data_IF_460013170763
#
_entry.id   IF_460013170763
#
_cell.length_a   1.000
_cell.length_b   1.000
_cell.length_c   1.000
_cell.angle_alpha   90.00
_cell.angle_beta   90.00
_cell.angle_gamma   90.00
#
_symmetry.space_group_name_H-M   'P 1'
#
loop_
_entity.id
_entity.type
_entity.pdbx_description
1 polymer ?
#
# COMPACT_ATOMS: atom_id res chain seq x y z
N UNK A 1 -10.78 -3.08 11.37
CA UNK A 1 -10.28 -4.33 11.34
C UNK A 1 -9.78 -4.85 12.46
N UNK A 2 -9.81 -6.17 12.41
CA UNK A 2 -9.59 -6.84 14.17
C UNK A 2 -8.64 -6.17 15.03
N UNK A 3 -8.59 -6.80 16.22
CA UNK A 3 -7.14 -6.39 17.39
C UNK A 3 -6.18 -7.13 16.49
N UNK A 4 -4.82 -6.56 16.17
CA UNK A 4 -3.84 -7.82 16.44
C UNK A 4 -3.48 -8.25 14.54
N UNK A 5 -4.30 -7.73 14.00
CA UNK A 5 -4.27 -7.78 12.50
C UNK A 5 -3.65 -7.12 11.90
N UNK A 6 -1.88 -8.16 11.30
CA UNK A 6 -0.72 -7.73 10.73
C UNK A 6 -0.80 -6.87 9.39
N UNK A 7 -2.51 -6.97 8.74
CA UNK A 7 -2.66 -6.07 7.30
C UNK A 7 -2.98 -4.91 7.66
N UNK A 8 -2.23 -4.16 6.37
CA UNK A 8 -2.30 -2.60 5.92
C UNK A 8 -3.57 -2.91 5.63
N UNK A 9 -4.47 -1.96 5.91
CA UNK A 9 -5.83 -1.48 5.26
C UNK A 9 -5.57 0.04 4.89
N UNK A 10 -5.89 0.11 3.67
CA UNK A 10 -5.94 1.32 2.73
C UNK A 10 -7.60 1.62 2.30
N UNK A 11 -7.61 2.97 2.12
CA UNK A 11 -9.11 3.61 1.60
C UNK A 11 -8.84 4.86 1.29
N UNK A 12 -8.32 4.99 -0.44
CA UNK A 12 -9.00 6.05 -0.85
C UNK A 12 -9.86 6.74 -1.78
N UNK A 13 -10.27 8.03 -1.37
CA UNK A 13 -10.92 8.45 -2.49
C UNK A 13 -11.01 9.44 -3.47
N UNK A 14 -11.26 9.29 -4.71
CA UNK A 14 -10.94 9.56 -5.70
C UNK A 14 -12.14 10.72 -5.93
N UNK A 15 -11.99 12.42 -6.38
CA UNK A 15 -13.00 12.48 -6.08
C UNK A 15 -12.56 13.80 -7.96
N UNK A 16 -13.36 13.21 -9.11
CA UNK A 16 -12.80 13.70 -10.33
C UNK A 16 -13.91 14.58 -10.53
N UNK A 17 -13.97 15.41 -11.44
CA UNK A 17 -14.52 16.64 -11.66
C UNK A 17 -15.95 16.15 -12.30
N UNK A 18 -17.38 16.75 -11.54
CA UNK A 18 -17.96 16.54 -12.25
C UNK A 18 -18.90 15.30 -12.04
N UNK A 19 -18.07 14.10 -11.53
CA UNK A 19 -18.00 12.50 -11.02
C UNK A 19 -18.11 12.46 -9.40
N UNK A 20 -19.32 11.13 -9.35
CA UNK A 20 -19.59 11.09 -7.85
C UNK A 20 -18.11 10.17 -7.50
N UNK A 21 -17.62 10.66 -6.16
CA UNK A 21 -16.67 10.34 -5.55
C UNK A 21 -16.19 8.55 -5.49
N UNK A 22 -15.32 8.21 -6.42
CA UNK A 22 -14.74 6.53 -6.40
C UNK A 22 -14.03 6.52 -5.19
N UNK A 23 -14.52 5.27 -4.03
CA UNK A 23 -13.66 5.16 -3.35
C UNK A 23 -12.96 3.56 -3.80
N UNK A 24 -11.51 3.66 -3.21
CA UNK A 24 -10.84 2.22 -3.94
C UNK A 24 -10.93 1.94 -2.33
N UNK A 25 -10.38 0.72 -1.71
CA UNK A 25 -10.29 0.25 -0.64
C UNK A 25 -9.43 -1.26 -1.11
N UNK A 26 -8.52 -1.14 -0.80
CA UNK A 26 -7.23 -2.74 -0.07
C UNK A 26 -6.79 -2.66 1.20
N UNK A 27 -5.72 -4.07 0.84
CA UNK A 27 -5.77 -4.34 1.75
C UNK A 27 -4.01 -4.65 1.74
N UNK A 28 -3.24 -5.05 2.22
CA UNK A 28 -1.62 -5.75 2.39
C UNK A 28 -1.38 -6.49 3.30
N UNK A 29 -0.99 -7.53 2.66
CA UNK A 29 -0.36 -8.60 3.85
C UNK A 29 0.68 -9.31 3.10
N UNK A 30 1.24 -10.22 4.19
CA UNK A 30 2.29 -10.96 3.68
C UNK A 30 1.92 -12.40 3.87
N UNK A 31 2.76 -13.23 3.10
CA UNK A 31 1.54 -14.64 2.63
C UNK A 31 3.66 -15.18 3.70
N UNK A 32 2.67 -16.86 3.99
CA UNK A 32 4.38 -17.22 4.86
C UNK A 32 5.09 -17.87 3.80
N UNK A 33 5.43 -17.33 2.74
CA UNK A 33 6.85 -17.27 2.31
C UNK A 33 7.44 -15.80 2.17
N UNK A 34 6.83 -14.68 3.02
CA UNK A 34 7.28 -13.31 3.20
C UNK A 34 7.04 -12.72 1.75
N UNK A 35 6.17 -13.28 1.43
CA UNK A 35 5.46 -12.42 -0.53
C UNK A 35 4.91 -11.15 0.43
N UNK A 36 5.24 -9.89 -0.61
CA UNK A 36 3.45 -8.89 0.11
C UNK A 36 2.76 -8.97 -0.89
N UNK A 37 2.14 -9.18 -1.02
CA UNK A 37 0.63 -9.30 -1.33
C UNK A 37 -0.71 -8.34 -1.54
N UNK A 38 -1.56 -7.74 -2.23
CA UNK A 38 -2.41 -6.29 -1.99
C UNK A 38 -3.22 -7.15 -2.58
N UNK A 39 -4.44 -7.12 -1.89
CA UNK A 39 -5.61 -7.29 -2.53
C UNK A 39 -7.05 -6.30 -2.51
N UNK A 40 -7.37 -5.82 -3.48
CA UNK A 40 -8.25 -4.62 -4.17
C UNK A 40 -9.79 -5.28 -4.04
N UNK A 41 -9.77 -6.03 -3.40
CA UNK A 41 -11.64 -6.51 -3.52
C UNK A 41 -12.15 -7.77 -4.62
N UNK A 42 -13.20 -8.53 -4.13
CA UNK A 42 -13.58 -9.24 -4.47
C UNK A 42 -12.56 -10.57 -5.13
N UNK A 43 -11.56 -10.75 -4.28
CA UNK A 43 -10.31 -11.87 -4.72
C UNK A 43 -9.40 -10.97 -5.56
N UNK A 44 -9.80 -10.55 -6.28
CA UNK A 44 -8.52 -9.48 -6.44
C UNK A 44 -7.58 -9.20 -6.25
N UNK A 45 -6.01 -9.68 -6.41
CA UNK A 45 -4.69 -8.92 -5.62
C UNK A 45 -3.77 -9.13 -7.15
N UNK A 46 -2.51 -8.91 -6.25
CA UNK A 46 -1.16 -8.83 -6.99
C UNK A 46 -0.16 -9.09 -5.94
N UNK A 47 1.17 -9.56 -6.79
CA UNK A 47 2.48 -10.13 -5.35
C UNK A 47 3.08 -8.75 -5.96
N UNK A 48 3.64 -8.38 -4.97
CA UNK A 48 4.80 -7.09 -5.17
C UNK A 48 6.00 -7.18 -5.09
N UNK A 49 6.99 -6.82 -5.98
CA UNK A 49 8.25 -6.86 -5.64
C UNK A 49 8.72 -5.78 -4.59
N UNK A 50 9.16 -5.98 -3.84
CA UNK A 50 9.84 -4.25 -2.96
C UNK A 50 11.18 -4.23 -3.44
N UNK A 51 11.62 -3.02 -3.38
CA UNK A 51 13.19 -2.41 -3.63
C UNK A 51 13.32 -1.07 -2.91
N UNK A 52 14.41 -0.96 -2.17
CA UNK A 52 15.19 0.25 -2.25
C UNK A 52 16.06 0.84 -2.65
N UNK A 53 15.91 1.79 -3.12
CA UNK A 53 17.14 2.53 -3.97
C UNK A 53 16.86 3.87 -3.60
N UNK A 54 18.40 4.62 -3.11
CA UNK A 54 18.89 5.77 -2.49
C UNK A 54 17.77 6.26 -1.32
N UNK A 55 17.56 5.77 -0.58
CA UNK A 55 16.49 5.95 0.37
C UNK A 55 14.74 5.55 -0.19
N UNK A 56 14.46 5.55 -1.49
CA UNK A 56 13.60 5.58 -1.49
C UNK A 56 12.81 4.05 -2.29
N UNK A 57 11.42 4.15 -1.64
CA UNK A 57 10.77 2.59 -1.65
C UNK A 57 9.75 2.42 -2.94
N UNK A 58 10.24 0.92 -3.69
CA UNK A 58 9.66 1.01 -5.26
C UNK A 58 8.50 -0.65 -4.57
N UNK A 59 7.96 0.02 -5.55
CA UNK A 59 6.79 -1.59 -5.50
C UNK A 59 6.59 -1.80 -7.29
N UNK A 60 7.15 -2.58 -7.24
CA UNK A 60 6.36 -3.45 -9.04
C UNK A 60 5.58 -4.55 -9.20
N UNK A 61 4.56 -4.99 -9.81
CA UNK A 61 3.52 -6.15 -9.61
C UNK A 61 4.29 -7.23 -10.24
N UNK A 62 4.70 -8.19 -9.58
CA UNK A 62 4.97 -9.58 -10.56
C UNK A 62 3.83 -10.12 -10.59
N UNK A 63 2.78 -9.80 -11.30
CA UNK A 63 1.46 -10.94 -11.69
C UNK A 63 -0.01 -10.17 -10.89
N UNK A 64 -0.88 -10.70 -11.10
CA UNK A 64 -2.52 -10.76 -10.79
C UNK A 64 -2.57 -11.75 -10.67
N UNK A 65 -3.68 -12.02 -9.66
CA UNK A 65 -4.15 -13.61 -9.32
C UNK A 65 -5.51 -13.07 -9.05
N UNK A 66 -6.43 -14.00 -9.09
CA UNK A 66 -7.97 -13.93 -8.54
C UNK A 66 -7.66 -15.26 -7.41
N UNK A 67 -7.97 -15.00 -6.09
CA UNK A 67 -8.23 -15.36 -5.35
C UNK A 67 -9.40 -16.12 -4.56
N UNK A 68 -9.89 -16.94 -5.07
CA UNK A 68 -11.39 -18.01 -4.61
C UNK A 68 -11.59 -19.15 -3.84
N UNK A 69 -12.33 -19.21 -2.92
CA UNK A 69 -12.31 -20.71 -1.88
C UNK A 69 -10.42 -21.32 -1.73
N UNK A 70 -9.67 -20.30 -1.51
CA UNK A 70 -8.67 -20.73 -0.78
C UNK A 70 -7.65 -21.00 -2.34
N UNK A 71 -8.00 -21.13 -3.45
CA UNK A 71 -6.93 -21.39 -4.37
C UNK A 71 -6.63 -19.81 -5.09
N UNK A 72 -5.36 -19.85 -5.53
CA UNK A 72 -4.66 -18.51 -6.51
C UNK A 72 -4.63 -18.55 -7.45
N UNK A 73 -5.57 -18.37 -8.55
CA UNK A 73 -5.39 -18.57 -9.84
C UNK A 73 -4.30 -17.44 -10.57
N UNK A 74 -3.10 -17.24 -11.09
CA UNK A 74 -2.63 -16.47 -12.07
C UNK A 74 -3.69 -15.89 -12.66
N UNK A 75 -3.64 -14.56 -13.43
CA UNK A 75 -4.39 -13.98 -14.42
C UNK A 75 -3.08 -13.71 -15.52
N UNK A 76 -3.62 -13.75 -16.56
CA UNK A 76 -2.47 -13.34 -17.90
C UNK A 76 -2.92 -12.01 -18.00
N UNK A 77 -1.60 -10.94 -18.52
CA UNK A 77 -1.47 -9.96 -18.35
C UNK A 77 -2.89 -8.81 -18.77
N UNK A 78 -3.51 -9.40 -20.10
CA UNK A 78 -4.50 -9.42 -21.12
C UNK A 78 -5.61 -9.09 -20.43
N UNK A 79 -6.17 -9.71 -19.06
CA UNK A 79 -7.03 -9.43 -18.24
C UNK A 79 -6.85 -8.20 -17.15
N UNK A 80 -5.84 -8.13 -16.60
CA UNK A 80 -5.45 -7.31 -15.58
C UNK A 80 -5.59 -5.59 -15.87
N UNK A 81 -5.25 -5.23 -14.93
CA UNK A 81 -5.52 -3.51 -15.19
C UNK A 81 -4.24 -2.78 -16.32
N UNK A 82 -2.66 -4.18 -15.82
CA UNK A 82 -1.61 -3.59 -16.37
C UNK A 82 -0.47 -3.97 -15.49
N UNK A 83 0.83 -3.74 -15.64
CA UNK A 83 1.76 -3.60 -14.48
C UNK A 83 1.77 -2.29 -13.35
N UNK A 84 1.81 -2.58 -12.31
CA UNK A 84 1.88 -1.63 -11.51
C UNK A 84 3.44 -1.06 -11.15
N UNK A 85 3.46 0.18 -10.98
CA UNK A 85 4.46 0.74 -10.36
C UNK A 85 4.76 1.70 -9.39
N UNK A 86 4.90 1.38 -7.97
CA UNK A 86 4.74 2.72 -7.20
C UNK A 86 5.99 3.17 -6.44
N UNK A 87 6.28 4.38 -6.97
CA UNK A 87 7.04 4.85 -5.89
C UNK A 87 6.44 5.55 -5.06
N UNK A 88 7.38 5.15 -3.37
CA UNK A 88 7.51 6.21 -2.46
C UNK A 88 8.96 6.73 -2.30
N UNK A 89 8.56 8.13 -2.02
CA UNK A 89 9.65 8.94 -1.96
C UNK A 89 9.64 9.39 -0.46
N UNK A 90 10.65 9.25 0.02
CA UNK A 90 10.81 10.26 1.46
C UNK A 90 11.59 11.61 0.42
N UNK A 91 11.01 12.86 0.82
CA UNK A 91 11.57 14.37 0.88
C UNK A 91 11.71 14.46 2.12
N UNK A 92 10.98 15.29 3.20
CA UNK A 92 11.53 15.15 4.33
C UNK A 92 10.70 14.56 5.73
N UNK A 93 11.04 14.52 6.63
CA UNK A 93 10.64 14.16 7.85
C UNK A 93 9.14 13.94 8.00
N UNK A 94 8.25 14.86 7.51
CA UNK A 94 6.50 14.87 7.18
C UNK A 94 6.51 14.84 5.99
N UNK A 95 7.23 14.71 5.33
CA UNK A 95 6.83 14.81 3.81
C UNK A 95 7.45 13.81 2.80
N UNK A 96 6.23 13.61 2.07
CA UNK A 96 6.48 12.13 0.97
C UNK A 96 5.92 11.97 -0.17
N UNK A 97 6.68 12.18 -1.25
CA UNK A 97 5.56 11.78 -2.36
C UNK A 97 5.41 10.14 -2.45
N UNK A 98 4.33 10.11 -3.22
CA UNK A 98 3.81 8.55 -3.90
C UNK A 98 3.06 8.88 -5.82
N UNK A 99 4.12 8.19 -6.06
CA UNK A 99 3.85 8.03 -7.97
C UNK A 99 3.25 6.48 -8.18
N UNK A 100 2.38 6.43 -8.78
CA UNK A 100 1.75 5.08 -8.89
C UNK A 100 1.16 5.30 -10.50
N UNK A 101 1.67 4.10 -11.08
CA UNK A 101 1.48 4.10 -12.92
C UNK A 101 1.07 2.27 -12.76
N UNK A 102 -0.11 2.19 -13.85
CA UNK A 102 -0.24 1.47 -14.10
C UNK A 102 -0.44 1.16 -15.90
N UNK A 103 0.28 -0.04 -16.42
CA UNK A 103 0.83 0.07 -17.59
C UNK A 103 -0.09 -1.10 -18.31
N UNK A 104 -0.96 -0.92 -18.90
CA UNK A 104 -1.63 -2.54 -19.80
C UNK A 104 -0.78 -2.87 -20.83
N UNK A 105 -0.49 -4.22 -21.27
CA UNK A 105 0.41 -4.74 -22.25
C UNK A 105 -0.38 -4.36 -23.69
N UNK A 106 -1.84 -3.75 -23.77
CA UNK A 106 -1.83 -3.39 -25.50
C UNK A 106 -2.46 -1.71 -25.16
N UNK A 107 -2.99 -1.24 -23.59
CA UNK A 107 -3.49 0.57 -23.82
C UNK A 107 -2.34 1.20 -23.23
N UNK A 108 -1.75 0.65 -23.06
CA UNK A 108 0.04 1.88 -22.24
C UNK A 108 -0.71 1.93 -21.25
N UNK A 109 -0.80 3.44 -20.67
CA UNK A 109 -0.25 3.92 -19.28
C UNK A 109 -1.92 4.01 -19.32
N UNK A 110 -2.64 3.14 -18.45
CA UNK A 110 -4.28 3.32 -17.70
C UNK A 110 -4.36 4.06 -16.72
N UNK A 111 -3.19 4.10 -15.51
CA UNK A 111 -3.66 4.99 -14.32
C UNK A 111 -2.65 5.40 -14.18
N UNK A 112 -2.06 6.54 -13.82
CA UNK A 112 -1.26 7.45 -13.11
C UNK A 112 -1.52 8.14 -12.16
N UNK A 113 -1.48 8.64 -10.94
CA UNK A 113 -1.46 8.84 -9.47
C UNK A 113 -0.01 9.67 -9.40
N UNK A 114 -0.27 10.93 -8.85
CA UNK A 114 1.03 11.88 -8.40
C UNK A 114 0.57 12.16 -7.05
N UNK A 115 1.10 12.66 -6.00
CA UNK A 115 0.81 13.74 -4.99
C UNK A 115 2.12 13.46 -4.03
N UNK A 116 2.13 14.68 -3.25
CA UNK A 116 2.55 15.12 -2.45
C UNK A 116 1.88 14.82 -1.05
N UNK A 117 2.46 14.01 0.02
CA UNK A 117 1.56 14.16 1.59
C UNK A 117 2.47 14.13 2.65
N UNK A 118 1.33 14.47 3.28
CA UNK A 118 2.31 15.37 5.14
C UNK A 118 2.21 14.07 5.69
N UNK A 119 2.57 13.94 6.65
CA UNK A 119 2.15 13.31 7.48
C UNK A 119 1.91 13.47 8.77
N UNK A 120 0.52 13.19 9.25
CA UNK A 120 -0.59 13.87 10.42
C UNK A 120 0.11 13.06 11.57
N UNK A 121 1.19 13.84 12.36
CA UNK A 121 0.77 12.84 13.78
C UNK A 121 -0.37 13.47 14.43
N UNK A 122 -0.75 12.07 15.12
CA UNK A 122 -1.79 12.38 15.84
C UNK A 122 -1.49 12.81 16.98
N UNK A 123 -2.26 14.08 17.38
CA UNK A 123 -2.14 14.79 18.57
C UNK A 123 -2.84 13.74 19.80
N UNK A 124 -1.22 13.49 20.26
CA UNK A 124 -1.54 12.76 21.66
C UNK A 124 -2.09 13.65 22.75
N UNK A 125 -3.45 13.67 22.52
CA UNK A 125 -4.77 14.37 24.00
C UNK A 125 -3.42 13.68 25.16
N UNK A 126 -3.25 14.04 26.01
CA UNK A 126 -2.39 14.10 26.79
C UNK A 126 -3.47 13.26 28.04
N UNK A 127 -3.14 11.98 27.94
CA UNK A 127 -3.16 10.87 29.10
C UNK A 127 -1.61 10.67 29.54
N UNK A 128 -1.09 11.26 29.93
CA UNK A 128 0.32 10.16 30.76
C UNK A 128 -0.19 9.02 31.08
N UNK A 129 0.74 8.11 30.64
CA UNK A 129 0.46 7.20 31.38
C UNK A 129 1.63 6.92 31.63
N UNK A 130 2.05 7.72 33.09
CA UNK A 130 3.00 7.49 33.99
C UNK A 130 3.38 5.98 33.91
N UNK A 131 4.57 6.16 32.81
CA UNK A 131 5.51 4.89 32.33
C UNK A 131 7.12 5.80 33.41
N UNK A 132 7.18 6.07 34.61
CA UNK A 132 8.45 6.22 34.99
C UNK A 132 9.13 5.08 34.74
N UNK A 133 9.87 4.74 33.55
CA UNK A 133 11.09 3.48 33.43
C UNK A 133 11.87 4.42 34.75
N UNK A 134 11.79 3.47 35.76
CA UNK A 134 13.32 3.45 36.55
C UNK A 134 14.07 2.95 36.07
N UNK A 135 15.15 3.77 35.39
CA UNK A 135 16.41 3.53 34.96
C UNK A 135 17.65 2.89 36.26
N UNK A 136 17.66 1.89 36.74
CA UNK A 136 18.24 1.67 38.01
C UNK A 136 19.67 1.47 36.83
N UNK A 137 20.68 2.07 37.02
CA UNK A 137 21.90 2.29 36.88
C UNK A 137 22.57 1.14 37.62
N UNK A 138 23.77 0.20 37.38
CA UNK A 138 24.95 -0.80 37.76
C UNK A 138 24.82 -0.81 39.00
N UNK A 139 24.95 -2.01 39.82
CA UNK A 139 26.01 -2.27 39.92
C UNK A 139 26.05 -4.30 39.74
#
# INVERSE_FOLDING_TARGET
>A
SKPNCPFIFKQRIYRLHSRKPIQFTSYMRESEKGEVLEYVGMGLGMKLLLHVKQGNLYFTSDGYFWDILGFRIPLPGIFTPGKTYLCHQNDSPSQFNIRIEIVHCLFGTTFTQVGVFHEIQPEYNGLQADLSLTEDRKV
#
